data_IF_468631363831
#
_entry.id   IF_468631363831
#
_cell.length_a   1.000
_cell.length_b   1.000
_cell.length_c   1.000
_cell.angle_alpha   90.00
_cell.angle_beta   90.00
_cell.angle_gamma   90.00
#
_symmetry.space_group_name_H-M   'P 1'
#
loop_
_entity.id
_entity.type
_entity.pdbx_description
1 polymer ?
#
# COMPACT_ATOMS: atom_id res chain seq x y z
N UNK A 1 -18.96 12.40 24.88
CA UNK A 1 -18.05 11.66 25.26
C UNK A 1 -18.05 9.80 25.68
N UNK A 2 -18.77 9.19 25.29
CA UNK A 2 -18.73 8.00 25.49
C UNK A 2 -17.92 6.62 26.37
N UNK A 3 -18.25 6.70 27.04
CA UNK A 3 -17.34 5.86 27.67
C UNK A 3 -16.85 4.32 27.31
N UNK A 4 -17.28 4.10 25.55
CA UNK A 4 -17.38 2.99 24.66
C UNK A 4 -15.66 3.54 24.23
N UNK A 5 -15.46 4.93 23.88
CA UNK A 5 -14.17 5.50 22.83
C UNK A 5 -13.40 4.78 24.02
N UNK A 6 -12.92 5.14 24.83
CA UNK A 6 -11.51 4.96 25.69
C UNK A 6 -11.64 3.41 25.97
N UNK A 7 -12.24 2.85 26.34
CA UNK A 7 -11.85 1.37 26.13
C UNK A 7 -11.21 0.89 24.52
N UNK A 8 -11.42 1.18 23.51
CA UNK A 8 -10.63 0.69 22.21
C UNK A 8 -9.38 1.35 22.25
N UNK A 9 -9.11 2.83 22.38
CA UNK A 9 -7.42 3.46 22.94
C UNK A 9 -6.58 2.37 23.94
N UNK A 10 -7.16 1.93 25.19
CA UNK A 10 -6.57 1.20 25.98
C UNK A 10 -6.49 0.01 25.36
N UNK A 11 -7.31 -0.44 24.60
CA UNK A 11 -6.78 -1.78 24.00
C UNK A 11 -5.27 -1.91 22.93
N UNK A 12 -5.14 -0.70 22.35
CA UNK A 12 -4.50 -0.32 21.14
C UNK A 12 -2.97 -0.08 22.11
N UNK A 13 -2.81 0.35 23.34
CA UNK A 13 -1.17 0.56 24.51
C UNK A 13 -0.83 -0.86 24.82
N UNK A 14 -1.61 -1.58 24.99
CA UNK A 14 -1.44 -3.04 25.53
C UNK A 14 -0.68 -3.72 24.95
N UNK A 15 -0.51 -3.95 23.57
CA UNK A 15 -0.03 -4.96 22.61
C UNK A 15 1.45 -4.72 22.69
N UNK A 16 2.04 -3.38 22.99
CA UNK A 16 3.16 -2.58 22.41
C UNK A 16 4.41 -3.40 23.59
N UNK A 17 4.25 -4.37 24.53
CA UNK A 17 4.77 -4.48 25.47
C UNK A 17 5.17 -6.55 25.63
N UNK A 18 6.09 -6.79 24.59
CA UNK A 18 5.98 -8.34 24.65
C UNK A 18 7.65 -8.01 23.30
N UNK A 19 8.51 -7.87 24.06
CA UNK A 19 10.48 -7.50 22.89
C UNK A 19 11.36 -7.56 24.25
N UNK A 20 11.94 -8.13 25.34
CA UNK A 20 12.91 -7.95 26.11
C UNK A 20 13.52 -9.04 25.70
N UNK A 21 15.01 -8.97 25.72
CA UNK A 21 16.09 -9.73 26.09
C UNK A 21 16.77 -9.90 24.66
N UNK A 22 17.53 -9.30 24.20
CA UNK A 22 19.29 -9.27 23.74
C UNK A 22 20.20 -8.99 24.71
N UNK A 23 20.73 -9.83 25.60
CA UNK A 23 22.12 -9.53 26.81
C UNK A 23 23.42 -9.37 26.38
N UNK A 24 24.26 -7.81 26.09
CA UNK A 24 25.27 -8.45 26.49
C UNK A 24 26.51 -9.08 25.81
N UNK A 25 27.13 -8.10 25.26
CA UNK A 25 29.12 -8.39 25.09
C UNK A 25 29.63 -7.46 25.54
N UNK A 26 29.87 -6.66 26.09
CA UNK A 26 31.29 -6.44 26.48
C UNK A 26 32.30 -5.22 26.15
N UNK A 27 32.32 -4.18 26.24
CA UNK A 27 33.89 -3.51 27.12
C UNK A 27 35.44 -3.94 26.04
N UNK A 28 36.44 -3.24 25.99
CA UNK A 28 36.58 -1.47 26.01
C UNK A 28 37.40 -1.35 24.98
N UNK A 29 37.56 0.49 25.02
CA UNK A 29 38.75 0.78 24.26
C UNK A 29 38.10 2.14 24.08
N UNK A 30 39.14 3.03 24.50
CA UNK A 30 38.73 4.49 24.97
C UNK A 30 39.55 5.05 23.69
N UNK A 31 38.95 6.21 23.31
CA UNK A 31 39.30 7.77 22.49
C UNK A 31 39.33 7.60 21.26
N UNK A 32 38.37 8.34 20.29
CA UNK A 32 38.54 8.42 19.05
C UNK A 32 37.12 9.25 18.89
N UNK A 33 37.24 10.26 18.25
CA UNK A 33 35.75 10.72 17.77
C UNK A 33 35.09 9.93 16.28
N UNK A 34 35.17 8.87 16.16
CA UNK A 34 34.53 7.74 15.31
C UNK A 34 33.20 7.97 14.70
N UNK A 35 33.37 9.03 13.00
CA UNK A 35 32.20 8.54 12.82
C UNK A 35 31.39 7.55 12.59
N UNK A 36 30.74 7.26 13.02
CA UNK A 36 29.48 6.71 13.26
C UNK A 36 29.11 6.11 11.86
N UNK A 37 30.11 5.08 11.57
CA UNK A 37 29.49 4.16 10.16
C UNK A 37 28.40 3.56 10.67
N UNK A 38 27.72 3.84 9.43
CA UNK A 38 26.12 4.09 9.15
C UNK A 38 26.42 2.13 8.90
N UNK A 39 25.97 1.32 9.73
CA UNK A 39 25.70 -0.25 9.37
C UNK A 39 25.42 -0.61 8.28
N UNK A 40 25.67 -0.51 6.79
CA UNK A 40 24.70 -1.17 6.12
C UNK A 40 23.93 -2.48 6.07
N UNK A 41 22.93 -2.34 5.98
CA UNK A 41 22.13 -3.10 6.09
C UNK A 41 21.71 -4.28 4.60
N UNK A 42 21.96 -5.53 3.98
CA UNK A 42 22.18 -6.36 3.53
C UNK A 42 21.03 -6.04 2.64
N UNK A 43 20.88 -6.43 1.53
CA UNK A 43 19.43 -6.47 0.39
C UNK A 43 18.81 -6.88 0.88
N UNK A 44 18.82 -8.67 1.13
CA UNK A 44 17.71 -9.34 1.87
C UNK A 44 17.42 -8.82 2.86
N UNK A 45 18.03 -8.27 3.96
CA UNK A 45 17.49 -7.67 5.48
C UNK A 45 16.57 -6.55 4.95
N UNK A 46 17.10 -5.72 3.96
CA UNK A 46 15.99 -4.84 3.60
C UNK A 46 14.91 -4.88 3.17
N UNK A 47 14.47 -5.76 1.85
CA UNK A 47 13.48 -6.24 1.74
C UNK A 47 12.37 -6.92 2.72
N UNK A 48 13.02 -7.45 3.85
CA UNK A 48 12.49 -8.42 4.60
C UNK A 48 11.70 -7.35 5.42
N UNK A 49 12.27 -6.16 5.93
CA UNK A 49 12.01 -4.93 6.53
C UNK A 49 10.50 -4.10 5.77
N UNK A 50 10.62 -4.08 4.40
CA UNK A 50 9.64 -3.48 3.34
C UNK A 50 8.44 -4.38 3.56
N UNK A 51 8.86 -5.87 3.63
CA UNK A 51 7.81 -6.45 4.00
C UNK A 51 6.97 -6.35 4.92
N UNK A 52 7.64 -6.30 6.37
CA UNK A 52 7.23 -6.40 7.69
C UNK A 52 6.52 -5.28 7.48
N UNK A 53 6.89 -3.63 6.57
CA UNK A 53 6.30 -2.59 6.63
C UNK A 53 5.07 -3.04 6.12
N UNK A 54 4.72 -3.93 5.18
CA UNK A 54 3.61 -3.88 4.28
C UNK A 54 2.09 -4.91 4.40
N UNK A 55 3.07 -5.56 5.34
CA UNK A 55 2.03 -6.52 6.48
C UNK A 55 1.22 -5.82 7.48
N UNK A 56 2.02 -4.20 8.49
CA UNK A 56 1.73 -3.49 9.37
C UNK A 56 1.05 -2.73 8.70
N UNK A 57 0.75 -2.17 7.23
CA UNK A 57 -0.45 -1.72 6.51
C UNK A 57 -1.27 -2.26 6.28
N UNK A 58 -1.31 -3.75 5.65
CA UNK A 58 -2.24 -4.15 5.96
C UNK A 58 -3.16 -4.29 7.31
N UNK A 59 -2.14 -4.69 8.05
CA UNK A 59 -2.78 -4.86 9.51
C UNK A 59 -3.44 -3.74 10.25
N UNK A 60 -2.99 -2.37 9.89
CA UNK A 60 -3.02 -1.45 10.34
C UNK A 60 -4.92 -0.45 9.74
N UNK A 61 -4.92 -1.07 8.46
CA UNK A 61 -5.83 -0.68 7.71
C UNK A 61 -6.85 -1.90 8.07
N UNK A 62 -6.76 -3.12 8.31
CA UNK A 62 -7.71 -3.99 8.82
C UNK A 62 -7.99 -3.59 10.36
N UNK A 63 -7.40 -3.04 11.39
CA UNK A 63 -7.56 -2.51 12.33
C UNK A 63 -8.75 -1.18 12.62
N UNK A 64 -8.27 -0.29 11.79
CA UNK A 64 -8.95 0.87 11.26
C UNK A 64 -10.18 0.44 10.95
N UNK A 65 -10.30 0.16 9.73
CA UNK A 65 -11.56 -0.13 9.02
C UNK A 65 -12.76 -0.97 9.17
N UNK A 66 -11.97 -2.28 9.99
CA UNK A 66 -12.90 -3.73 10.67
C UNK A 66 -14.01 -4.29 9.19
N UNK A 67 -14.56 -4.30 9.85
CA UNK A 67 -15.85 -5.39 8.50
C UNK A 67 -15.94 -4.59 7.46
N UNK A 68 -15.92 -3.01 7.83
CA UNK A 68 -16.04 -2.24 6.02
C UNK A 68 -14.90 -2.60 5.57
N UNK A 69 -14.02 -2.92 5.32
CA UNK A 69 -12.52 -3.14 4.81
C UNK A 69 -12.63 -4.37 4.00
N UNK A 70 -12.74 -4.36 2.54
CA UNK A 70 -12.56 -5.32 1.45
C UNK A 70 -11.48 -5.72 1.21
N UNK A 71 -10.83 -4.86 0.65
CA UNK A 71 -9.64 -4.86 -0.05
C UNK A 71 -8.35 -4.26 0.40
N UNK A 72 -6.86 -4.52 0.58
CA UNK A 72 -5.38 -3.61 0.36
C UNK A 72 -5.13 -4.30 -0.46
N UNK A 73 -4.35 -3.57 -1.71
CA UNK A 73 -3.90 -3.77 -3.38
C UNK A 73 -2.66 -2.74 -3.18
N UNK A 74 -1.86 -2.94 -3.19
CA UNK A 74 -0.42 -2.37 -3.92
C UNK A 74 -0.36 -2.44 -5.25
N UNK A 75 -0.33 -1.47 -6.24
CA UNK A 75 -0.01 -1.08 -7.25
C UNK A 75 1.34 0.15 -7.46
N UNK A 76 1.50 0.58 -8.74
CA UNK A 76 2.90 1.29 -8.61
C UNK A 76 4.02 0.51 -8.26
N UNK A 77 5.39 1.48 -8.61
CA UNK A 77 6.26 0.80 -8.06
C UNK A 77 7.13 -0.38 -7.34
N UNK A 78 6.26 -0.16 -6.40
CA UNK A 78 6.50 -1.46 -5.41
C UNK A 78 5.86 -2.30 -5.71
N UNK A 79 5.18 -2.65 -6.03
CA UNK A 79 4.18 -3.81 -6.68
C UNK A 79 4.70 -4.41 -7.71
N UNK A 80 5.31 -3.19 -8.55
CA UNK A 80 6.28 -4.33 -9.96
C UNK A 80 7.89 -4.45 -9.51
N UNK A 81 8.30 -4.37 -8.39
CA UNK A 81 9.40 -4.04 -8.06
C UNK A 81 10.67 -3.40 -8.65
N UNK A 82 10.24 -2.16 -9.28
CA UNK A 82 11.32 -1.38 -9.77
C UNK A 82 11.16 -0.36 -9.25
N UNK A 83 11.11 -0.14 -7.84
CA UNK A 83 11.15 0.76 -6.95
C UNK A 83 12.43 1.77 -7.13
N UNK A 84 12.62 3.31 -7.00
CA UNK A 84 13.72 3.78 -6.80
C UNK A 84 13.85 4.41 -5.42
N UNK A 85 15.11 4.42 -5.16
CA UNK A 85 15.23 5.62 -3.98
C UNK A 85 14.19 6.39 -3.83
N UNK A 86 13.23 6.74 -2.63
CA UNK A 86 12.34 8.04 -2.68
C UNK A 86 10.61 7.52 -3.28
N UNK A 87 11.43 6.45 -3.74
CA UNK A 87 9.59 5.69 -4.39
C UNK A 87 8.54 6.11 -3.30
N UNK A 88 7.34 6.21 -3.44
CA UNK A 88 5.77 6.09 -2.61
C UNK A 88 5.57 4.57 -2.78
N UNK A 89 4.75 4.09 -1.85
CA UNK A 89 4.07 3.06 -1.94
C UNK A 89 2.87 3.37 -2.11
N UNK A 90 2.00 3.55 -3.28
CA UNK A 90 0.97 3.75 -3.59
C UNK A 90 -0.21 2.38 -3.28
N UNK A 91 -0.83 2.46 -2.42
CA UNK A 91 -2.27 1.40 -2.15
C UNK A 91 -3.83 1.94 -2.56
N UNK A 92 -4.66 0.71 -3.03
CA UNK A 92 -5.70 0.81 -3.34
C UNK A 92 -6.63 0.08 -2.02
N UNK A 93 -7.48 0.72 -1.31
CA UNK A 93 -8.12 0.52 -0.27
C UNK A 93 -9.52 0.38 -0.41
N UNK A 94 -10.13 -0.74 -0.80
CA UNK A 94 -11.64 -1.02 -0.87
C UNK A 94 -12.01 -1.20 0.58
N UNK A 95 -13.35 -0.11 0.53
CA UNK A 95 -14.49 -0.25 1.35
C UNK A 95 -15.33 -0.89 0.50
N UNK A 96 -16.47 -1.55 1.42
CA UNK A 96 -18.22 -1.51 1.25
C UNK A 96 -18.69 -0.56 1.34
N UNK A 97 -18.61 0.22 1.81
CA UNK A 97 -19.33 2.12 1.44
C UNK A 97 -18.01 3.03 1.79
N UNK A 98 -17.83 3.79 1.28
CA UNK A 98 -17.08 4.97 1.29
C UNK A 98 -17.91 6.68 1.12
N UNK A 99 -18.59 6.35 2.30
CA UNK A 99 -18.92 8.08 2.31
C UNK A 99 -18.22 9.49 1.99
N UNK A 100 -18.35 10.13 1.62
CA UNK A 100 -17.90 11.56 1.99
C UNK A 100 -16.51 12.15 0.68
N UNK A 101 -16.54 13.31 0.74
CA UNK A 101 -15.08 13.38 -0.40
C UNK A 101 -13.97 12.65 -0.38
N UNK A 102 -13.00 13.16 -1.33
CA UNK A 102 -11.55 12.64 -1.13
C UNK A 102 -11.09 13.21 -0.12
N UNK A 103 -11.23 14.42 0.43
CA UNK A 103 -10.80 14.69 1.51
C UNK A 103 -10.80 14.66 3.08
N UNK A 104 -12.04 13.97 2.99
CA UNK A 104 -12.72 13.35 4.12
C UNK A 104 -11.97 12.13 4.45
N UNK A 105 -12.09 10.92 3.46
CA UNK A 105 -11.59 9.62 3.13
C UNK A 105 -10.09 9.81 3.69
N UNK A 106 -9.55 10.52 3.23
CA UNK A 106 -8.21 11.01 3.29
C UNK A 106 -7.58 11.61 5.19
N UNK A 107 -8.73 12.10 5.17
CA UNK A 107 -8.72 12.61 7.30
C UNK A 107 -8.49 11.22 7.74
N UNK A 108 -9.48 11.04 7.32
CA UNK A 108 -9.73 9.30 7.63
C UNK A 108 -8.44 8.33 7.69
N UNK A 109 -7.95 8.25 6.89
CA UNK A 109 -6.64 7.45 6.62
C UNK A 109 -5.42 7.55 7.05
N UNK A 110 -5.59 8.91 7.24
CA UNK A 110 -4.62 9.57 7.79
C UNK A 110 -4.08 8.92 9.57
N UNK A 111 -5.04 8.48 9.80
CA UNK A 111 -4.82 7.81 11.19
C UNK A 111 -3.82 6.35 11.13
N UNK A 112 -4.37 5.97 10.10
CA UNK A 112 -2.97 4.84 8.85
C UNK A 112 -2.13 5.05 9.16
N UNK A 113 -1.65 6.23 8.49
CA UNK A 113 -0.34 6.69 8.00
C UNK A 113 -0.03 7.04 9.21
N UNK A 114 -0.17 8.11 10.49
CA UNK A 114 -0.01 8.12 11.38
C UNK A 114 0.89 7.36 12.54
N UNK A 115 0.27 6.08 12.38
CA UNK A 115 0.33 4.72 13.18
C UNK A 115 1.62 4.24 12.15
N UNK A 116 1.87 4.18 10.95
CA UNK A 116 3.58 3.49 10.30
C UNK A 116 3.97 4.56 10.69
N UNK A 117 4.10 5.80 10.77
CA UNK A 117 5.13 7.10 10.45
C UNK A 117 5.90 6.55 12.24
N UNK A 118 5.05 6.43 13.15
CA UNK A 118 5.25 6.43 14.85
C UNK A 118 5.60 4.71 15.06
N UNK A 119 5.75 3.81 13.34
CA UNK A 119 6.68 2.72 13.66
C UNK A 119 8.30 2.65 13.94
N UNK A 120 8.80 1.77 14.42
CA UNK A 120 10.25 1.84 14.30
C UNK A 120 10.48 1.33 12.75
N UNK A 121 10.06 0.20 12.07
CA UNK A 121 10.18 0.08 10.55
C UNK A 121 10.04 1.51 9.55
N UNK A 122 8.82 2.46 9.81
CA UNK A 122 9.20 3.53 8.85
C UNK A 122 10.87 4.48 9.28
N UNK A 123 10.84 4.23 10.48
CA UNK A 123 12.40 4.84 10.77
C UNK A 123 13.28 4.42 9.85
N UNK A 124 14.14 2.86 9.51
CA UNK A 124 14.46 2.07 9.08
C UNK A 124 14.36 2.16 7.60
N UNK A 125 13.43 2.33 7.25
CA UNK A 125 13.29 2.57 5.79
C UNK A 125 13.44 3.54 5.18
N UNK A 126 13.10 4.77 5.98
CA UNK A 126 13.60 6.22 5.66
C UNK A 126 15.23 6.21 5.61
N UNK A 127 15.87 5.49 6.53
CA UNK A 127 17.07 6.03 6.84
C UNK A 127 18.27 5.31 6.02
N UNK A 128 17.13 4.21 5.02
CA UNK A 128 17.82 3.54 3.90
C UNK A 128 17.48 3.96 3.03
N UNK A 129 16.86 5.07 2.77
CA UNK A 129 15.92 5.57 1.40
C UNK A 129 15.33 4.56 0.62
N UNK A 130 14.50 3.60 1.49
CA UNK A 130 13.62 3.04 0.89
C UNK A 130 12.23 3.63 0.90
N UNK A 131 11.52 2.94 0.28
CA UNK A 131 9.94 3.63 0.13
C UNK A 131 8.84 3.21 1.20
N UNK A 132 8.73 4.06 2.17
CA UNK A 132 8.25 4.29 3.20
C UNK A 132 7.07 5.22 3.36
N UNK A 133 6.34 6.07 2.30
CA UNK A 133 5.92 6.70 2.51
C UNK A 133 4.53 6.18 2.16
N UNK A 134 3.22 5.94 2.46
CA UNK A 134 2.20 5.89 1.71
C UNK A 134 1.08 6.39 1.07
N UNK A 135 0.69 6.30 -0.38
CA UNK A 135 -0.31 6.96 -0.84
C UNK A 135 -1.44 6.28 -1.32
N UNK A 136 -3.04 6.79 -0.89
CA UNK A 136 -3.88 5.63 -0.77
C UNK A 136 -4.83 6.32 -1.87
N UNK A 137 -5.42 5.24 -2.83
CA UNK A 137 -6.63 5.60 -3.55
C UNK A 137 -7.34 4.81 -2.94
N UNK A 138 -8.83 5.16 -2.36
CA UNK A 138 -9.78 4.75 -1.54
C UNK A 138 -11.06 4.55 -2.14
N UNK A 139 -12.01 3.38 -2.24
CA UNK A 139 -13.13 3.32 -3.14
C UNK A 139 -13.81 2.54 -2.19
N UNK A 140 -15.08 3.12 -2.73
CA UNK A 140 -15.90 1.98 -2.22
C UNK A 140 -16.49 0.52 -2.84
N UNK A 141 -17.11 0.10 -2.84
CA UNK A 141 -17.33 -1.51 -3.58
C UNK A 141 -18.00 -0.95 -5.24
N UNK A 142 -18.88 -0.08 -4.87
CA UNK A 142 -19.86 0.38 -5.92
C UNK A 142 -19.12 1.53 -7.09
N UNK A 143 -17.81 1.99 -6.33
CA UNK A 143 -16.77 2.92 -7.21
C UNK A 143 -16.01 2.27 -8.24
N UNK A 144 -15.47 1.04 -7.51
CA UNK A 144 -14.80 -0.15 -7.84
C UNK A 144 -15.44 -1.31 -9.25
N UNK A 145 -16.51 -1.26 -8.77
CA UNK A 145 -17.25 -2.04 -9.78
C UNK A 145 -17.75 -0.70 -11.27
N UNK A 146 -17.90 0.59 -10.92
CA UNK A 146 -17.59 0.93 -11.54
C UNK A 146 -16.71 1.11 -12.75
N UNK A 147 -15.28 0.74 -12.05
CA UNK A 147 -14.31 0.24 -13.50
C UNK A 147 -13.75 1.22 -13.53
N UNK A 148 -13.25 2.47 -12.26
CA UNK A 148 -12.27 3.16 -12.47
C UNK A 148 -10.75 3.25 -13.97
N UNK A 149 -10.54 4.21 -14.20
CA UNK A 149 -9.49 3.82 -14.99
C UNK A 149 -8.20 3.69 -14.67
N UNK A 150 -8.25 3.68 -13.53
CA UNK A 150 -7.09 2.87 -12.35
C UNK A 150 -6.73 1.89 -12.71
N UNK A 151 -7.89 0.90 -12.77
CA UNK A 151 -7.93 -0.78 -12.88
C UNK A 151 -7.47 -1.19 -14.06
N UNK A 152 -6.86 -0.22 -14.78
CA UNK A 152 -6.11 -0.85 -16.16
C UNK A 152 -4.95 -1.50 -15.77
N UNK A 153 -4.16 -0.69 -14.94
CA UNK A 153 -3.12 -0.80 -14.50
C UNK A 153 -2.94 -1.87 -13.57
N UNK A 154 -3.74 -1.75 -12.81
CA UNK A 154 -3.87 -3.24 -11.45
C UNK A 154 -4.06 -4.08 -12.11
N UNK A 155 -4.87 -4.44 -13.53
CA UNK A 155 -5.07 -5.71 -13.61
C UNK A 155 -3.41 -6.48 -14.34
N UNK A 156 -2.15 -5.93 -14.68
CA UNK A 156 -0.99 -6.29 -14.67
C UNK A 156 -0.42 -6.03 -13.11
N UNK A 157 -0.06 -5.25 -12.74
CA UNK A 157 0.89 -4.33 -11.60
C UNK A 157 0.12 -4.34 -10.45
N UNK A 158 -0.43 -4.96 -9.74
CA UNK A 158 -1.47 -5.17 -8.39
C UNK A 158 -0.43 -6.25 -7.82
N UNK A 159 -0.60 -6.42 -6.56
CA UNK A 159 -0.20 -7.13 -5.56
C UNK A 159 -1.17 -7.00 -4.59
N UNK A 160 -1.53 -8.23 -4.31
CA UNK A 160 -2.84 -8.05 -3.23
C UNK A 160 -2.57 -8.49 -1.87
N UNK A 161 -2.83 -7.40 -0.69
CA UNK A 161 -2.12 -7.81 0.65
C UNK A 161 -2.75 -8.73 1.31
N UNK A 162 -4.48 -8.06 1.05
CA UNK A 162 -5.77 -8.54 1.40
C UNK A 162 -7.11 -8.51 0.52
N UNK A 163 -7.84 -9.38 0.58
CA UNK A 163 -8.52 -9.44 -0.47
C UNK A 163 -9.95 -10.40 0.02
N UNK A 164 -11.21 -9.85 0.59
CA UNK A 164 -12.05 -10.60 1.45
C UNK A 164 -13.19 -10.62 0.23
N UNK A 165 -13.48 -12.20 0.18
CA UNK A 165 -14.59 -12.86 -0.34
C UNK A 165 -14.10 -12.54 -2.11
N UNK A 166 -13.01 -11.78 -2.66
CA UNK A 166 -12.49 -11.64 -3.95
C UNK A 166 -13.21 -10.59 -4.23
N UNK A 167 -13.37 -9.63 -3.76
CA UNK A 167 -14.17 -8.62 -3.97
C UNK A 167 -13.24 -7.69 -5.08
N UNK A 168 -11.57 -7.54 -4.43
CA UNK A 168 -10.89 -6.89 -5.83
C UNK A 168 -11.28 -7.84 -6.93
N UNK A 169 -10.42 -9.06 -6.84
CA UNK A 169 -10.28 -10.36 -7.69
C UNK A 169 -11.28 -10.44 -8.74
N UNK A 170 -12.36 -10.77 -8.37
CA UNK A 170 -13.33 -10.56 -9.17
C UNK A 170 -13.55 -9.61 -10.14
N UNK A 171 -13.73 -8.46 -9.93
CA UNK A 171 -13.42 -6.89 -10.31
C UNK A 171 -11.72 -7.13 -11.81
N UNK A 172 -10.78 -7.63 -10.97
CA UNK A 172 -9.85 -7.61 -11.98
C UNK A 172 -10.14 -8.29 -13.35
N UNK A 173 -10.93 -9.70 -13.07
CA UNK A 173 -11.30 -10.51 -14.26
C UNK A 173 -11.92 -10.08 -15.26
N UNK A 174 -13.11 -9.52 -13.96
CA UNK A 174 -14.01 -8.15 -15.60
C UNK A 174 -13.98 -7.40 -16.54
N UNK A 175 -12.36 -6.44 -15.43
CA UNK A 175 -11.93 -5.53 -16.26
C UNK A 175 -11.34 -6.18 -17.80
N UNK A 176 -10.48 -7.16 -17.21
CA UNK A 176 -9.15 -8.22 -18.15
C UNK A 176 -10.34 -9.03 -19.23
N UNK A 177 -11.58 -9.01 -18.90
CA UNK A 177 -12.26 -9.76 -20.15
C UNK A 177 -12.77 -8.89 -21.36
N UNK A 178 -12.98 -7.73 -20.04
CA UNK A 178 -13.72 -6.29 -21.38
C UNK A 178 -12.51 -6.04 -21.93
N UNK A 179 -11.22 -6.05 -21.21
CA UNK A 179 -10.31 -5.37 -22.00
C UNK A 179 -9.80 -6.78 -23.14
N UNK A 180 -10.17 -7.83 -23.01
CA UNK A 180 -9.82 -8.98 -23.99
C UNK A 180 -10.83 -8.57 -25.20
N UNK A 181 -12.52 -8.62 -24.88
CA UNK A 181 -13.43 -7.89 -25.94
C UNK A 181 -12.99 -6.79 -26.61
N UNK A 182 -12.53 -5.77 -26.06
CA UNK A 182 -11.92 -4.66 -26.83
C UNK A 182 -10.60 -4.75 -27.45
N UNK A 183 -10.11 -5.76 -27.78
CA UNK A 183 -8.52 -5.76 -28.34
C UNK A 183 -7.62 -4.90 -27.10
N UNK A 184 -7.87 -4.51 -26.19
CA UNK A 184 -7.06 -3.21 -25.73
C UNK A 184 -5.93 -3.99 -25.43
N UNK A 185 -4.62 -2.64 -25.60
CA UNK A 185 -3.61 -3.55 -25.22
C UNK A 185 -2.75 -2.44 -24.65
N UNK A 186 -1.67 -2.59 -23.69
CA UNK A 186 -0.16 -1.60 -23.16
C UNK A 186 0.68 -1.64 -24.01
N UNK A 187 0.99 -0.38 -24.60
CA UNK A 187 2.00 0.47 -24.99
C UNK A 187 2.93 0.53 -24.09
N UNK A 188 4.11 -0.17 -24.11
CA UNK A 188 5.68 0.54 -23.61
C UNK A 188 6.29 1.33 -24.07
N UNK A 189 7.03 2.12 -22.99
CA UNK A 189 7.84 3.01 -24.04
C UNK A 189 8.73 3.24 -22.82
N UNK A 190 9.73 3.14 -23.79
CA UNK A 190 11.51 2.92 -22.62
C UNK A 190 11.28 2.02 -21.60
N UNK A 191 10.40 0.96 -21.53
CA UNK A 191 10.66 0.06 -20.71
C UNK A 191 9.57 0.49 -18.92
N UNK A 192 9.95 2.15 -18.98
CA UNK A 192 9.54 2.61 -18.21
C UNK A 192 7.99 2.94 -17.79
N UNK A 193 7.71 3.13 -18.96
CA UNK A 193 6.29 4.19 -19.33
C UNK A 193 5.28 3.64 -20.52
N UNK A 194 4.26 3.69 -19.68
CA UNK A 194 3.14 3.29 -20.88
C UNK A 194 1.50 4.34 -21.15
N UNK A 195 1.64 3.92 -21.83
CA UNK A 195 -0.34 4.16 -22.10
C UNK A 195 -0.80 2.85 -22.43
N UNK A 196 -2.15 3.03 -22.44
CA UNK A 196 -3.10 2.15 -22.84
C UNK A 196 -4.12 2.22 -23.86
N UNK A 197 -4.03 1.57 -25.01
CA UNK A 197 -5.03 1.80 -26.37
C UNK A 197 -6.38 0.50 -25.50
N UNK A 198 -7.05 1.20 -25.36
CA UNK A 198 -8.22 0.50 -24.67
C UNK A 198 -8.99 0.20 -25.81
N UNK A 199 -9.57 0.27 -27.39
CA UNK A 199 -10.01 -0.01 -28.33
C UNK A 199 -9.32 0.47 -29.56
N UNK A 200 -8.18 -0.61 -30.04
CA UNK A 200 -7.82 -0.36 -31.61
C UNK A 200 -8.76 0.56 -32.43
N UNK A 201 -10.04 0.02 -32.64
CA UNK A 201 -11.09 0.27 -34.09
C UNK A 201 -11.99 1.12 -33.32
N UNK A 202 -11.18 1.78 -32.56
CA UNK A 202 -12.23 2.66 -31.80
C UNK A 202 -12.86 4.26 -33.21
N UNK A 203 -14.22 4.11 -33.40
CA UNK A 203 -14.42 5.03 -34.16
C UNK A 203 -15.33 6.32 -33.65
N UNK A 204 -14.91 7.39 -35.09
CA UNK A 204 -15.27 9.08 -34.18
C UNK A 204 -16.38 8.96 -33.55
N UNK A 205 -16.69 9.43 -32.30
CA UNK A 205 -18.27 9.86 -31.70
C UNK A 205 -18.05 8.20 -30.90
N UNK A 206 -17.58 7.23 -31.21
CA UNK A 206 -17.99 5.92 -29.99
C UNK A 206 -17.25 6.03 -28.54
N UNK A 207 -18.19 5.53 -27.65
CA UNK A 207 -17.97 5.70 -26.31
C UNK A 207 -17.60 4.43 -26.19
N UNK A 208 -16.24 4.31 -25.02
CA UNK A 208 -15.67 3.39 -24.67
C UNK A 208 -15.75 3.08 -23.22
N UNK A 209 -16.65 1.99 -22.62
CA UNK A 209 -16.37 1.37 -21.39
C UNK A 209 -15.83 0.34 -21.33
N UNK A 210 -15.08 0.92 -20.06
CA UNK A 210 -14.13 -0.70 -19.10
C UNK A 210 -14.72 -1.34 -18.00
#
# INVERSE_FOLDING_TARGET
>A
MGREGRRRQDAFKRGLHLGGELRKVEQEGEGGVGEVEGKVLGEGILVGILEEFLNLLRDLCRAHYGDNLCSVVLFGSVARGDYGSGSDIDVLVVLKDAGGSFGSRMEEFFSVIKALRDSRLYGLLREEGLPHKVQPVILSLEELKAHPPLLLDLTTDARVLLDREGAFAEEMEAVKARMRELGSRKVVIDGKRWYWILKPDIKRGEVVEI
#
